data_IF_933542800468
#
_entry.id   IF_933542800468
#
_cell.length_a   1.000
_cell.length_b   1.000
_cell.length_c   1.000
_cell.angle_alpha   90.00
_cell.angle_beta   90.00
_cell.angle_gamma   90.00
#
_symmetry.space_group_name_H-M   'P 1'
#
loop_
_entity.id
_entity.type
_entity.pdbx_description
1 polymer ?
#
# COMPACT_ATOMS: atom_id res chain seq x y z
N UNK A 1 -19.54 54.77 88.54
CA UNK A 1 -18.59 54.13 89.73
C UNK A 1 -18.06 53.14 88.76
N UNK A 2 -16.65 53.07 89.33
CA UNK A 2 -15.53 52.19 88.49
C UNK A 2 -15.88 50.54 89.54
N UNK A 3 -15.34 50.17 88.32
CA UNK A 3 -14.49 48.43 88.67
C UNK A 3 -15.76 47.32 87.99
N UNK A 4 -14.90 46.03 87.68
CA UNK A 4 -13.66 45.64 87.47
C UNK A 4 -14.04 44.56 87.09
N UNK A 5 -13.07 43.71 85.78
CA UNK A 5 -12.47 42.75 85.68
C UNK A 5 -12.73 41.28 85.94
N UNK A 6 -12.63 40.44 85.20
CA UNK A 6 -12.02 39.20 85.33
C UNK A 6 -12.68 38.13 83.84
N UNK A 7 -11.74 38.03 82.87
CA UNK A 7 -11.59 36.59 82.28
C UNK A 7 -10.76 36.21 81.25
N UNK A 8 -9.97 35.26 81.95
CA UNK A 8 -9.16 34.15 81.56
C UNK A 8 -8.19 34.78 80.02
N UNK A 9 -6.71 34.61 80.12
CA UNK A 9 -6.05 34.41 79.42
C UNK A 9 -6.00 33.06 78.99
N UNK A 10 -6.47 32.47 77.38
CA UNK A 10 -5.96 31.29 77.16
C UNK A 10 -4.45 31.37 76.16
N UNK A 11 -3.54 30.89 76.80
CA UNK A 11 -2.66 30.77 76.17
C UNK A 11 -2.55 29.33 74.95
N UNK A 12 -2.83 29.64 73.68
CA UNK A 12 -3.30 28.71 72.96
C UNK A 12 -1.35 28.67 72.18
N UNK A 13 -1.01 27.72 72.05
CA UNK A 13 0.30 27.28 71.78
C UNK A 13 0.79 27.46 70.41
N UNK A 14 0.90 28.01 69.18
CA UNK A 14 1.28 27.48 67.51
C UNK A 14 3.01 27.19 67.53
N UNK A 15 2.16 25.97 67.10
CA UNK A 15 2.97 25.14 66.43
C UNK A 15 3.12 25.56 64.92
N UNK A 16 4.49 25.92 64.62
CA UNK A 16 4.71 26.61 62.76
C UNK A 16 4.33 25.05 62.27
N UNK A 17 3.14 24.95 61.29
CA UNK A 17 2.91 23.85 60.40
C UNK A 17 4.13 23.80 59.10
N UNK A 18 5.12 23.48 59.15
CA UNK A 18 6.09 23.29 58.22
C UNK A 18 5.11 22.63 56.61
N UNK A 19 4.91 23.80 55.75
CA UNK A 19 4.69 23.59 54.53
C UNK A 19 5.99 22.60 53.76
N UNK A 20 5.99 21.53 53.97
CA UNK A 20 6.62 20.77 52.84
C UNK A 20 5.97 21.25 51.56
N UNK A 21 6.53 22.16 50.72
CA UNK A 21 6.76 21.98 48.87
C UNK A 21 7.38 21.18 48.67
N UNK A 22 6.58 19.97 48.11
CA UNK A 22 6.87 18.73 47.40
C UNK A 22 7.20 19.36 45.93
N UNK A 23 8.53 19.53 45.49
CA UNK A 23 8.95 19.64 44.62
C UNK A 23 7.95 19.10 43.31
N UNK A 24 7.19 19.72 42.36
CA UNK A 24 6.94 18.39 41.30
C UNK A 24 7.57 18.32 40.49
N UNK A 25 7.85 16.83 40.00
CA UNK A 25 8.69 16.24 39.28
C UNK A 25 8.58 16.52 37.58
N UNK A 26 9.18 17.43 37.23
CA UNK A 26 9.45 17.44 36.23
C UNK A 26 9.18 16.54 35.21
N UNK A 27 7.60 16.74 34.95
CA UNK A 27 6.89 15.94 33.93
C UNK A 27 8.01 16.01 32.62
N UNK A 28 8.75 15.20 32.30
CA UNK A 28 9.58 15.21 31.05
C UNK A 28 8.39 15.40 30.04
N UNK A 29 8.57 16.61 28.83
CA UNK A 29 7.78 16.55 27.91
C UNK A 29 7.90 15.14 26.82
N UNK A 30 6.34 14.81 26.49
CA UNK A 30 5.89 13.49 25.77
C UNK A 30 7.62 13.80 24.52
N UNK A 31 8.33 12.69 24.90
CA UNK A 31 8.97 12.50 23.73
C UNK A 31 8.67 12.49 21.87
N UNK A 32 7.34 13.10 21.78
CA UNK A 32 7.04 13.48 20.39
C UNK A 32 7.64 14.54 19.58
N UNK A 33 8.03 15.69 20.31
CA UNK A 33 8.55 16.40 20.06
C UNK A 33 9.97 16.36 19.49
N UNK A 34 10.61 15.40 19.31
CA UNK A 34 11.94 15.24 18.90
C UNK A 34 12.76 15.30 17.59
N UNK A 35 11.52 14.54 16.87
CA UNK A 35 12.33 14.75 15.31
C UNK A 35 12.31 15.66 14.59
N UNK A 36 11.85 16.78 15.01
CA UNK A 36 12.17 18.31 13.89
C UNK A 36 13.64 18.82 13.91
N UNK A 37 14.03 18.40 15.49
CA UNK A 37 15.71 19.00 15.60
C UNK A 37 16.26 19.18 14.17
N UNK A 38 16.63 18.54 12.97
CA UNK A 38 17.67 18.46 12.43
C UNK A 38 17.31 18.61 10.64
N UNK A 39 16.35 19.22 10.46
CA UNK A 39 16.08 19.64 9.20
C UNK A 39 16.67 21.04 8.96
N UNK A 40 17.94 20.79 7.86
CA UNK A 40 18.45 21.98 7.15
C UNK A 40 17.26 22.96 6.12
N UNK A 41 17.89 24.32 6.41
CA UNK A 41 16.78 25.51 5.76
C UNK A 41 16.82 25.53 4.13
N UNK A 42 17.95 24.87 3.84
CA UNK A 42 18.03 24.40 2.14
C UNK A 42 16.43 23.11 2.43
N UNK A 43 16.44 21.98 2.89
CA UNK A 43 15.73 20.96 2.60
C UNK A 43 14.28 20.98 2.71
N UNK A 44 13.98 22.36 4.16
CA UNK A 44 12.39 23.22 4.16
C UNK A 44 12.10 23.62 3.01
N UNK A 45 12.88 24.50 2.23
CA UNK A 45 12.72 25.26 1.19
C UNK A 45 12.52 24.37 -0.15
N UNK A 46 13.33 23.38 -0.27
CA UNK A 46 13.57 22.49 -1.49
C UNK A 46 11.87 20.94 -1.04
N UNK A 47 11.35 21.13 0.35
CA UNK A 47 9.91 19.97 0.35
C UNK A 47 9.17 20.93 0.07
N UNK A 48 9.01 22.52 0.42
CA UNK A 48 8.30 23.49 -0.05
C UNK A 48 7.87 23.89 -1.61
N UNK A 49 8.93 23.85 -2.59
CA UNK A 49 8.29 23.78 -3.88
C UNK A 49 8.08 22.50 -4.56
N UNK A 50 8.77 21.55 -3.58
CA UNK A 50 7.99 19.91 -4.39
C UNK A 50 6.47 20.26 -4.28
N UNK A 51 6.22 20.31 -3.10
CA UNK A 51 4.47 20.37 -2.32
C UNK A 51 3.89 21.27 -3.26
N UNK A 52 4.30 22.15 -3.29
CA UNK A 52 3.43 23.40 -4.35
C UNK A 52 3.74 23.33 -5.83
N UNK A 53 4.67 22.38 -5.97
CA UNK A 53 4.57 21.93 -8.02
C UNK A 53 3.71 20.61 -7.33
N UNK A 54 3.53 19.91 -6.70
CA UNK A 54 2.86 18.72 -6.84
C UNK A 54 0.89 19.16 -6.60
N UNK A 55 1.01 20.06 -5.92
CA UNK A 55 -0.56 21.26 -6.07
C UNK A 55 -0.81 21.52 -7.42
N UNK A 56 -0.04 22.42 -8.23
CA UNK A 56 -0.05 23.21 -9.07
C UNK A 56 -0.09 21.24 -10.07
N UNK A 57 0.34 20.58 -9.88
CA UNK A 57 0.55 19.54 -11.41
C UNK A 57 -1.51 18.64 -10.82
N UNK A 58 -1.59 18.67 -9.49
CA UNK A 58 -3.40 18.54 -8.84
C UNK A 58 -4.33 19.29 -9.66
N UNK A 59 -4.10 20.21 -9.90
CA UNK A 59 -5.01 21.21 -10.27
C UNK A 59 -4.92 21.08 -12.01
N UNK A 60 -3.63 21.16 -12.51
CA UNK A 60 -3.52 21.01 -14.05
C UNK A 60 -4.01 19.32 -14.09
N UNK A 61 -4.69 18.22 -13.21
CA UNK A 61 -5.35 17.18 -13.34
C UNK A 61 -3.92 16.05 -13.96
N UNK A 62 -2.72 16.44 -13.49
CA UNK A 62 -1.63 15.63 -14.07
C UNK A 62 -1.22 15.00 -12.72
N UNK A 63 -2.15 14.10 -12.31
CA UNK A 63 -2.15 13.18 -10.42
C UNK A 63 -0.84 12.29 -10.64
N UNK A 64 -0.31 11.40 -11.79
CA UNK A 64 0.84 10.78 -11.26
C UNK A 64 2.00 11.82 -11.10
N UNK A 65 2.44 12.82 -11.54
CA UNK A 65 3.26 13.51 -11.75
C UNK A 65 3.55 14.45 -10.59
N UNK A 66 2.27 14.77 -9.57
CA UNK A 66 1.54 15.14 -8.46
C UNK A 66 1.90 14.24 -7.34
N UNK A 67 1.66 12.86 -7.37
CA UNK A 67 2.04 12.06 -6.74
C UNK A 67 3.59 12.30 -6.56
N UNK A 68 4.42 11.69 -7.66
CA UNK A 68 6.04 11.44 -7.58
C UNK A 68 6.58 12.95 -6.56
N UNK A 69 5.81 14.10 -6.99
CA UNK A 69 6.43 15.63 -6.09
C UNK A 69 5.95 15.66 -4.68
N UNK A 70 4.94 14.80 -4.47
CA UNK A 70 4.66 14.71 -2.80
C UNK A 70 5.10 13.73 -2.29
N UNK A 71 5.94 12.78 -3.15
CA UNK A 71 6.04 11.75 -2.48
C UNK A 71 8.11 12.30 -2.44
N UNK A 72 8.09 13.13 -3.18
CA UNK A 72 9.73 13.58 -3.11
C UNK A 72 9.49 14.67 -2.03
N UNK A 73 8.63 15.48 -1.36
CA UNK A 73 8.54 16.39 -0.45
C UNK A 73 8.36 15.73 0.54
N UNK A 74 7.49 14.59 1.07
CA UNK A 74 7.29 13.74 1.94
C UNK A 74 9.00 13.23 2.62
N UNK A 75 9.29 12.91 1.42
CA UNK A 75 11.20 12.14 1.72
C UNK A 75 11.73 13.38 2.23
N UNK A 76 12.08 14.06 1.84
CA UNK A 76 12.80 15.49 2.37
C UNK A 76 12.21 15.96 3.31
N UNK A 77 10.65 16.36 3.58
CA UNK A 77 10.37 16.92 5.15
C UNK A 77 9.35 16.30 5.35
N UNK A 78 9.25 15.45 5.93
CA UNK A 78 7.88 14.52 6.45
C UNK A 78 6.76 15.54 7.06
N UNK A 79 5.28 15.80 6.56
CA UNK A 79 4.38 16.75 6.87
C UNK A 79 2.96 15.88 7.02
N UNK A 80 2.04 16.40 7.51
CA UNK A 80 0.73 15.66 7.33
C UNK A 80 -0.04 16.13 6.34
N UNK A 81 0.29 17.38 6.48
CA UNK A 81 -0.17 18.38 5.23
C UNK A 81 0.25 17.38 3.65
N UNK A 82 1.64 17.23 3.36
CA UNK A 82 1.75 16.46 1.91
C UNK A 82 1.32 14.93 1.85
N UNK A 83 1.72 14.54 3.59
CA UNK A 83 1.15 12.97 4.00
C UNK A 83 -0.44 12.54 3.41
N UNK A 84 -1.37 13.31 3.71
CA UNK A 84 -2.46 13.62 2.53
C UNK A 84 -2.50 13.96 1.37
N UNK A 85 -2.08 15.08 1.21
CA UNK A 85 -1.96 15.36 -0.51
C UNK A 85 -1.65 14.12 -1.38
N UNK A 86 -0.46 13.31 -0.61
CA UNK A 86 0.04 11.66 -1.12
C UNK A 86 -1.39 10.54 -1.30
N UNK A 87 -1.88 10.73 -0.05
CA UNK A 87 -2.58 9.81 -0.26
C UNK A 87 -3.94 10.01 -0.87
N UNK A 88 -4.35 11.43 -1.40
CA UNK A 88 -5.72 12.01 -2.18
C UNK A 88 -5.10 11.76 -3.85
N UNK A 89 -4.07 11.50 -4.32
CA UNK A 89 -3.62 11.90 -5.53
C UNK A 89 -3.42 10.21 -5.95
N UNK A 90 -2.94 9.30 -5.09
CA UNK A 90 -2.63 8.13 -5.25
C UNK A 90 -4.37 7.19 -5.18
N UNK A 91 -5.21 7.72 -4.25
CA UNK A 91 -6.72 7.71 -4.80
C UNK A 91 -7.31 8.04 -5.83
N UNK A 92 -7.01 9.21 -6.40
CA UNK A 92 -7.58 9.20 -7.88
C UNK A 92 -6.94 8.51 -9.06
N UNK A 93 -5.28 8.10 -8.58
CA UNK A 93 -4.96 7.22 -9.32
C UNK A 93 -5.20 5.82 -9.48
N UNK A 94 -6.36 5.32 -8.29
CA UNK A 94 -7.06 4.11 -8.71
C UNK A 94 -6.03 3.42 -7.34
N UNK A 95 -4.73 3.52 -6.84
CA UNK A 95 -4.69 3.16 -5.60
C UNK A 95 -5.29 3.21 -4.41
N UNK A 96 -6.18 2.60 -4.29
CA UNK A 96 -6.95 2.25 -3.24
C UNK A 96 -6.11 2.00 -1.88
N UNK A 97 -5.36 0.48 -2.30
CA UNK A 97 -4.78 0.48 -0.94
C UNK A 97 -3.78 1.29 -0.29
N UNK A 98 -2.99 2.10 -1.25
CA UNK A 98 -1.78 2.89 -1.02
C UNK A 98 -2.69 4.02 -0.22
N UNK A 99 -3.63 4.76 -0.89
CA UNK A 99 -4.37 5.75 -0.29
C UNK A 99 -4.50 5.11 1.02
N UNK A 100 -5.44 4.02 0.83
CA UNK A 100 -5.68 3.78 2.22
C UNK A 100 -5.15 3.85 3.48
N UNK A 101 -4.19 2.86 3.33
CA UNK A 101 -2.79 3.23 4.34
C UNK A 101 -2.62 4.35 4.31
N UNK A 102 -1.93 5.48 3.99
CA UNK A 102 -1.71 6.97 4.12
C UNK A 102 -2.77 7.97 4.52
N UNK A 103 -4.14 7.32 4.43
CA UNK A 103 -5.05 8.18 5.12
C UNK A 103 -5.14 7.41 6.67
N UNK A 104 -5.32 6.65 7.26
CA UNK A 104 -4.86 5.84 8.12
C UNK A 104 -3.48 6.70 8.91
N UNK A 105 -2.79 6.58 8.36
CA UNK A 105 -1.18 7.12 9.02
C UNK A 105 -1.34 8.95 9.09
N UNK A 106 -2.04 9.63 8.53
CA UNK A 106 -2.38 11.17 8.53
C UNK A 106 -3.52 10.86 9.52
N UNK A 107 -4.52 10.23 9.74
CA UNK A 107 -5.51 9.79 10.74
C UNK A 107 -4.90 10.10 12.24
N UNK A 108 -3.90 9.10 12.07
CA UNK A 108 -3.35 8.93 13.64
C UNK A 108 -1.93 10.08 13.61
N UNK A 109 -1.44 10.68 13.13
CA UNK A 109 -0.76 12.00 12.79
C UNK A 109 -1.43 12.72 13.49
N UNK A 110 -2.36 13.33 12.80
CA UNK A 110 -3.54 14.32 13.33
C UNK A 110 -4.06 13.89 14.61
N UNK A 111 -4.29 12.93 15.18
CA UNK A 111 -4.85 12.99 16.24
C UNK A 111 -3.80 13.03 17.77
N UNK A 112 -2.32 12.43 17.53
CA UNK A 112 -1.51 12.57 17.91
C UNK A 112 -1.06 14.44 18.15
N UNK A 113 -1.16 14.70 17.16
CA UNK A 113 -1.22 16.12 17.33
C UNK A 113 -2.32 17.53 17.47
N UNK A 114 -3.16 16.27 18.26
CA UNK A 114 -4.79 16.63 18.59
C UNK A 114 -5.60 17.92 17.47
N UNK A 115 -5.36 17.21 16.20
CA UNK A 115 -5.46 18.00 14.71
C UNK A 115 -7.33 17.77 14.17
N UNK A 116 -8.50 17.37 15.48
CA UNK A 116 -9.40 16.90 15.46
C UNK A 116 -10.19 16.91 14.09
N UNK A 117 -10.40 18.02 13.37
CA UNK A 117 -11.26 18.37 12.15
C UNK A 117 -10.29 17.70 11.13
N UNK A 118 -8.72 17.55 11.30
CA UNK A 118 -8.43 16.79 9.96
C UNK A 118 -8.05 15.15 9.98
N UNK A 119 -8.31 15.15 11.23
CA UNK A 119 -8.01 13.53 11.59
C UNK A 119 -9.73 12.94 10.95
N UNK A 120 -10.74 13.71 11.24
CA UNK A 120 -12.39 13.71 11.30
C UNK A 120 -12.37 13.35 9.64
N UNK A 121 -11.20 14.58 8.97
CA UNK A 121 -11.67 13.84 7.41
C UNK A 121 -10.39 13.15 6.69
N UNK A 122 -9.38 12.92 7.69
CA UNK A 122 -8.92 11.34 7.03
C UNK A 122 -10.03 9.79 7.33
N UNK A 123 -10.28 10.20 8.60
CA UNK A 123 -11.51 9.11 8.31
C UNK A 123 -12.50 8.93 7.77
N UNK A 124 -13.25 10.11 7.49
CA UNK A 124 -13.99 9.95 5.86
C UNK A 124 -13.79 9.59 4.88
N UNK A 125 -12.44 9.75 4.68
CA UNK A 125 -11.61 9.20 3.52
C UNK A 125 -11.35 7.54 3.68
N UNK A 126 -10.77 6.91 4.94
CA UNK A 126 -10.97 6.09 4.93
C UNK A 126 -11.98 5.10 4.96
N UNK A 127 -13.19 5.48 5.33
CA UNK A 127 -14.51 4.78 5.33
C UNK A 127 -14.76 4.93 4.12
N UNK A 128 -14.63 5.84 3.18
CA UNK A 128 -15.41 5.39 1.50
C UNK A 128 -14.38 5.09 1.09
N UNK A 129 -13.04 4.62 0.63
CA UNK A 129 -12.33 3.52 0.16
C UNK A 129 -12.74 2.12 0.94
N UNK A 130 -12.47 1.67 2.34
CA UNK A 130 -12.82 0.68 2.76
C UNK A 130 -13.93 -0.36 2.03
N UNK A 131 -14.96 -0.16 1.84
CA UNK A 131 -15.19 -1.22 0.91
C UNK A 131 -15.36 -1.71 -0.84
N UNK A 132 -14.29 -0.41 -1.03
CA UNK A 132 -14.01 -0.99 -2.68
C UNK A 132 -12.29 -1.22 -2.42
N UNK A 133 -11.95 -1.61 -1.15
CA UNK A 133 -10.36 -2.48 -1.36
C UNK A 133 -10.50 -3.57 -2.11
N UNK A 134 -9.70 -4.20 -3.05
CA UNK A 134 -9.31 -5.23 -3.26
C UNK A 134 -8.42 -6.00 -2.30
N UNK A 135 -8.37 -7.01 -1.77
CA UNK A 135 -7.29 -7.43 -0.98
C UNK A 135 -6.78 -8.92 -1.86
N UNK A 136 -5.36 -9.42 -1.45
CA UNK A 136 -5.17 -10.70 -1.51
C UNK A 136 -4.91 -11.73 -0.67
N UNK A 137 -5.40 -12.43 -0.31
CA UNK A 137 -5.52 -13.66 0.76
C UNK A 137 -4.68 -14.67 0.44
N UNK A 138 -3.49 -14.79 1.46
CA UNK A 138 -2.23 -15.71 1.07
C UNK A 138 -2.70 -17.11 2.21
N UNK A 139 -3.75 -18.24 1.44
CA UNK A 139 -3.71 -19.29 1.96
C UNK A 139 -2.17 -20.25 2.33
N UNK A 140 -1.59 -20.33 3.64
CA UNK A 140 -0.37 -20.83 4.18
C UNK A 140 -1.47 -22.00 5.05
N UNK A 141 -1.08 -23.54 4.17
CA UNK A 141 -1.98 -24.89 5.29
C UNK A 141 -0.86 -24.55 6.84
N UNK A 142 0.25 -24.74 6.61
CA UNK A 142 1.30 -24.99 7.53
C UNK A 142 2.74 -23.83 7.50
N UNK A 143 1.86 -22.59 8.81
CA UNK A 143 3.36 -21.77 8.70
C UNK A 143 4.63 -22.30 9.12
N UNK A 144 4.81 -23.09 9.46
CA UNK A 144 6.00 -23.98 9.94
C UNK A 144 6.99 -24.45 8.61
N UNK A 145 6.09 -24.93 7.82
CA UNK A 145 6.45 -24.75 5.98
C UNK A 145 7.04 -24.39 5.07
N UNK A 146 6.70 -22.93 5.89
CA UNK A 146 6.96 -21.39 4.82
C UNK A 146 8.22 -20.89 5.75
N UNK A 147 9.62 -20.92 4.53
CA UNK A 147 10.59 -19.97 5.27
C UNK A 147 9.96 -18.37 5.06
N UNK A 148 9.50 -18.24 3.79
CA UNK A 148 9.38 -16.45 3.14
C UNK A 148 8.19 -16.28 2.28
N UNK A 149 7.42 -15.24 2.61
CA UNK A 149 6.31 -15.16 1.27
C UNK A 149 6.80 -13.49 1.14
N UNK A 150 7.06 -13.02 -0.47
CA UNK A 150 6.69 -12.05 -0.61
C UNK A 150 5.96 -11.71 -1.33
N UNK A 151 5.45 -10.50 -1.27
CA UNK A 151 4.22 -9.99 -2.23
C UNK A 151 5.13 -8.65 -2.63
N UNK A 152 4.84 -8.67 -4.14
CA UNK A 152 5.23 -7.42 -5.02
C UNK A 152 7.12 -6.90 -4.97
N UNK A 153 7.30 -8.09 -3.94
CA UNK A 153 8.77 -8.24 -3.31
C UNK A 153 8.89 -7.66 -2.19
N UNK A 154 7.47 -7.15 -1.26
CA UNK A 154 7.73 -6.93 -0.02
C UNK A 154 7.92 -8.59 0.85
N UNK A 155 8.35 -8.66 1.79
CA UNK A 155 8.50 -9.45 2.80
C UNK A 155 6.89 -9.84 3.68
N UNK A 156 6.26 -10.46 3.33
CA UNK A 156 4.79 -10.32 4.17
C UNK A 156 5.15 -10.87 6.19
N UNK A 157 4.84 -10.15 6.66
CA UNK A 157 4.61 -11.25 8.18
C UNK A 157 4.08 -12.09 7.89
N UNK A 158 4.25 -13.17 8.89
CA UNK A 158 3.75 -14.61 9.32
C UNK A 158 2.44 -14.70 9.37
N UNK A 159 2.50 -13.05 10.53
CA UNK A 159 0.84 -13.03 11.34
C UNK A 159 -0.06 -12.75 10.03
N UNK A 160 0.20 -11.85 9.34
CA UNK A 160 -0.47 -11.79 7.68
C UNK A 160 -1.24 -12.89 6.95
N UNK A 161 -0.60 -13.99 7.09
CA UNK A 161 -0.73 -15.32 6.56
C UNK A 161 -2.37 -15.31 6.86
N UNK A 162 -2.98 -15.47 5.84
CA UNK A 162 -4.67 -15.94 5.53
C UNK A 162 -5.36 -15.01 6.30
N UNK A 163 -4.85 -14.07 6.09
CA UNK A 163 -5.97 -12.58 6.46
C UNK A 163 -5.92 -11.91 5.11
N UNK A 164 -6.81 -11.09 4.90
CA UNK A 164 -7.04 -10.95 3.72
C UNK A 164 -6.43 -9.57 3.58
N UNK A 165 -5.07 -9.34 2.64
CA UNK A 165 -4.36 -7.82 2.53
C UNK A 165 -4.95 -7.01 1.79
N UNK A 166 -5.13 -5.69 1.71
CA UNK A 166 -5.33 -5.04 0.86
C UNK A 166 -4.00 -5.09 -0.33
N UNK A 167 -4.84 -4.28 -1.70
CA UNK A 167 -3.66 -4.22 -2.74
C UNK A 167 -4.13 -3.22 -3.48
N UNK A 168 -3.60 -2.88 -4.12
CA UNK A 168 -4.27 -1.86 -5.23
C UNK A 168 -4.50 -2.37 -7.23
N UNK A 169 -5.20 -1.87 -7.73
CA UNK A 169 -5.76 -2.60 -8.77
C UNK A 169 -4.31 -2.36 -9.35
N UNK A 170 -4.40 -4.14 -10.19
CA UNK A 170 -2.98 -4.66 -11.48
C UNK A 170 -2.89 -5.86 -11.41
N UNK A 171 -1.47 -6.08 -11.76
CA UNK A 171 -0.78 -7.22 -11.35
C UNK A 171 0.22 -7.28 -10.66
N UNK A 172 0.06 -8.23 -9.36
CA UNK A 172 0.52 -8.37 -7.86
C UNK A 172 1.71 -10.36 -8.50
N UNK A 173 3.13 -10.34 -7.55
CA UNK A 173 3.75 -10.94 -7.81
C UNK A 173 3.63 -11.59 -6.37
N UNK A 174 3.43 -12.80 -5.91
CA UNK A 174 3.58 -13.69 -4.90
C UNK A 174 4.58 -15.01 -4.83
N UNK A 175 5.93 -14.41 -3.87
CA UNK A 175 6.71 -15.26 -4.32
C UNK A 175 6.75 -16.34 -3.01
N UNK A 176 6.88 -17.44 -2.63
CA UNK A 176 6.97 -18.14 -1.47
C UNK A 176 8.37 -19.18 -1.94
N UNK A 177 9.04 -18.92 -0.51
CA UNK A 177 9.96 -19.81 -0.60
C UNK A 177 9.24 -20.93 0.85
N UNK A 178 9.63 -22.44 0.76
CA UNK A 178 9.50 -23.22 1.54
C UNK A 178 10.75 -23.82 2.24
N UNK A 179 10.37 -24.80 3.45
CA UNK A 179 11.37 -25.25 4.20
C UNK A 179 12.14 -26.63 3.39
N UNK A 180 11.51 -27.09 2.64
CA UNK A 180 11.34 -28.56 2.09
C UNK A 180 12.14 -28.46 0.58
N UNK A 181 12.16 -27.29 -0.11
CA UNK A 181 12.52 -26.96 -1.39
C UNK A 181 14.02 -26.87 -1.98
N UNK A 182 14.94 -27.93 -2.16
CA UNK A 182 16.08 -27.83 -2.68
C UNK A 182 15.62 -26.90 -4.64
N UNK A 183 15.09 -26.37 -4.94
CA UNK A 183 14.02 -26.40 -5.49
C UNK A 183 13.99 -24.95 -5.87
N UNK A 184 13.42 -24.22 -7.09
CA UNK A 184 12.80 -22.74 -7.51
C UNK A 184 11.59 -22.68 -6.79
N UNK A 185 10.80 -21.07 -6.43
CA UNK A 185 10.75 -20.57 -5.42
C UNK A 185 9.31 -20.58 -6.31
N UNK A 186 8.41 -20.51 -5.41
CA UNK A 186 6.68 -20.64 -5.67
C UNK A 186 6.73 -19.02 -6.63
N UNK A 187 6.05 -19.15 -7.85
CA UNK A 187 5.67 -18.07 -8.23
C UNK A 187 4.50 -17.63 -8.86
N UNK A 188 3.39 -17.20 -8.14
CA UNK A 188 2.10 -16.62 -9.08
C UNK A 188 1.99 -15.25 -8.69
N UNK A 189 1.42 -14.92 -10.39
CA UNK A 189 0.68 -13.77 -10.69
C UNK A 189 -0.44 -13.58 -10.35
N UNK A 190 -0.76 -12.56 -9.76
CA UNK A 190 -2.39 -12.13 -9.22
C UNK A 190 -2.82 -11.12 -10.35
N UNK A 191 -3.97 -10.99 -10.97
CA UNK A 191 -4.61 -9.55 -11.55
C UNK A 191 -6.07 -9.00 -10.50
N UNK A 192 -5.67 -8.21 -10.22
CA UNK A 192 -6.99 -7.58 -9.09
C UNK A 192 -7.43 -6.49 -10.17
N UNK A 193 -8.68 -6.83 -10.54
CA UNK A 193 -9.50 -5.80 -11.63
C UNK A 193 -10.59 -5.59 -11.33
N UNK A 194 -11.24 -6.09 -10.13
CA UNK A 194 -12.55 -5.82 -9.27
C UNK A 194 -12.38 -5.42 -8.09
N UNK A 195 -13.19 -4.30 -8.04
CA UNK A 195 -13.33 -4.06 -6.94
C UNK A 195 -14.16 -4.57 -5.76
N UNK A 196 -13.75 -4.55 -4.08
CA UNK A 196 -14.14 -5.09 -3.10
C UNK A 196 -13.51 -6.58 -3.47
N UNK A 197 -13.45 -7.30 -4.47
CA UNK A 197 -12.91 -9.19 -4.31
C UNK A 197 -11.66 -9.18 -3.77
N UNK A 198 -11.44 -10.27 -2.85
CA UNK A 198 -10.85 -11.15 -2.27
C UNK A 198 -10.31 -12.07 -3.41
N UNK A 199 -8.77 -12.31 -3.52
CA UNK A 199 -8.56 -12.91 -4.87
C UNK A 199 -7.80 -13.93 -3.36
N UNK A 200 -7.87 -15.29 -3.60
CA UNK A 200 -6.70 -16.51 -2.22
C UNK A 200 -5.93 -17.04 -3.59
N UNK A 201 -4.69 -16.74 -2.80
CA UNK A 201 -3.77 -17.75 -3.62
C UNK A 201 -3.00 -18.36 -2.77
N UNK A 202 -3.51 -20.12 -2.82
CA UNK A 202 -2.91 -21.40 -2.08
C UNK A 202 -1.57 -21.36 -2.31
N UNK A 203 -0.73 -21.46 -1.23
CA UNK A 203 1.12 -21.59 -1.17
C UNK A 203 0.82 -23.01 -1.25
N UNK A 204 1.71 -23.81 -1.90
CA UNK A 204 1.49 -24.83 -2.16
C UNK A 204 3.05 -25.13 -0.74
N UNK A 205 2.62 -26.73 -0.28
CA UNK A 205 3.46 -26.88 0.97
C UNK A 205 3.65 -28.23 0.97
N UNK A 206 3.36 -29.10 0.07
CA UNK A 206 3.46 -29.83 -0.63
C UNK A 206 5.56 -30.43 -1.19
N UNK A 207 5.93 -31.49 -0.72
CA UNK A 207 7.20 -32.29 -1.48
C UNK A 207 6.72 -32.28 -2.88
N UNK A 208 7.60 -31.52 -3.65
CA UNK A 208 8.02 -32.26 -4.69
C UNK A 208 6.65 -31.43 -6.35
N UNK A 209 6.36 -30.47 -5.63
CA UNK A 209 5.07 -29.70 -6.04
C UNK A 209 5.97 -28.82 -7.66
N UNK A 210 5.95 -29.73 -8.45
CA UNK A 210 6.69 -29.16 -9.87
C UNK A 210 6.04 -27.47 -10.49
N UNK A 211 6.50 -26.31 -9.79
CA UNK A 211 5.49 -25.37 -9.91
C UNK A 211 6.28 -25.08 -11.33
N UNK A 212 5.16 -24.79 -11.92
CA UNK A 212 4.81 -24.72 -13.34
C UNK A 212 5.14 -22.66 -13.46
N UNK A 213 6.29 -22.42 -13.74
CA UNK A 213 6.09 -20.90 -14.18
C UNK A 213 5.18 -20.71 -15.04
N UNK A 214 4.57 -19.80 -14.63
CA UNK A 214 3.33 -19.49 -15.57
C UNK A 214 3.96 -18.33 -16.13
N UNK A 215 4.77 -18.19 -17.12
CA UNK A 215 5.32 -17.54 -17.93
C UNK A 215 4.39 -16.93 -18.30
N UNK A 216 4.09 -15.27 -17.99
CA UNK A 216 3.27 -14.37 -19.00
C UNK A 216 2.92 -14.88 -20.33
N UNK A 217 2.35 -15.42 -20.85
CA UNK A 217 2.12 -16.00 -22.66
C UNK A 217 2.10 -14.35 -23.08
N UNK A 218 3.17 -13.29 -23.23
CA UNK A 218 2.89 -12.48 -23.79
C UNK A 218 3.10 -12.43 -25.20
N UNK A 219 1.79 -12.96 -25.63
CA UNK A 219 1.50 -13.05 -27.17
C UNK A 219 1.27 -11.82 -27.55
N UNK A 220 2.16 -11.04 -28.71
CA UNK A 220 2.28 -9.91 -29.21
C UNK A 220 1.07 -10.16 -29.55
N UNK A 221 -0.03 -8.93 -29.77
CA UNK A 221 -1.01 -8.46 -29.93
C UNK A 221 -2.09 -9.64 -29.60
N UNK A 222 -3.35 -9.44 -28.88
CA UNK A 222 -4.01 -10.18 -28.63
C UNK A 222 -4.73 -10.14 -27.07
N UNK A 223 -5.60 -9.33 -26.56
CA UNK A 223 -6.25 -9.64 -25.41
C UNK A 223 -7.06 -10.99 -25.77
N UNK A 224 -7.20 -11.92 -25.33
CA UNK A 224 -8.13 -12.76 -25.11
C UNK A 224 -8.70 -12.75 -23.88
N UNK A 225 -10.16 -12.08 -24.09
CA UNK A 225 -11.09 -12.02 -22.67
C UNK A 225 -11.67 -13.31 -22.07
N UNK A 226 -11.02 -13.61 -21.20
CA UNK A 226 -11.61 -14.89 -20.44
C UNK A 226 -13.11 -15.22 -20.80
N UNK A 227 -13.13 -16.42 -21.43
CA UNK A 227 -14.50 -16.74 -21.92
C UNK A 227 -14.91 -17.62 -20.05
N UNK A 228 -15.64 -16.70 -19.29
CA UNK A 228 -16.35 -17.63 -17.89
C UNK A 228 -17.68 -17.99 -18.85
N UNK A 229 -17.65 -19.26 -18.62
CA UNK A 229 -18.45 -20.19 -19.19
C UNK A 229 -20.13 -19.91 -18.25
N UNK A 230 -20.56 -19.00 -18.73
CA UNK A 230 -22.30 -18.72 -18.45
C UNK A 230 -22.69 -20.49 -18.67
N UNK A 231 -23.06 -21.09 -18.40
CA UNK A 231 -23.80 -22.36 -18.41
C UNK A 231 -25.35 -22.00 -18.07
N UNK A 232 -25.85 -21.06 -19.02
CA UNK A 232 -27.65 -21.00 -19.11
C UNK A 232 -28.58 -22.12 -19.55
N UNK A 233 -28.79 -22.81 -18.06
CA UNK A 233 -29.46 -23.80 -18.44
C UNK A 233 -31.25 -23.12 -18.17
N UNK A 234 -31.23 -23.32 -19.77
CA UNK A 234 -32.58 -22.93 -20.24
C UNK A 234 -33.21 -24.54 -20.24
N UNK A 235 -33.77 -24.69 -19.41
CA UNK A 235 -34.87 -26.02 -20.32
C UNK A 235 -36.11 -25.70 -20.55
N UNK A 236 -35.78 -25.70 -22.06
CA UNK A 236 -36.76 -26.07 -22.58
C UNK A 236 -37.43 -27.72 -22.78
N UNK A 237 -38.90 -27.75 -22.69
CA UNK A 237 -39.75 -28.95 -22.41
C UNK A 237 -40.23 -29.05 -23.40
N UNK A 238 -39.29 -30.01 -24.84
CA UNK A 238 -39.75 -30.87 -25.63
C UNK A 238 -40.61 -31.67 -25.55
N UNK A 239 -41.86 -31.22 -25.22
CA UNK A 239 -43.40 -32.51 -25.42
C UNK A 239 -43.53 -32.62 -26.63
N UNK A 240 -43.13 -33.57 -27.28
CA UNK A 240 -43.56 -34.72 -28.44
C UNK A 240 -44.86 -34.93 -28.84
N UNK A 241 -45.60 -34.71 -29.38
CA UNK A 241 -46.76 -34.76 -30.02
C UNK A 241 -47.73 -35.95 -29.84
N UNK A 242 -49.17 -36.02 -29.69
CA UNK A 242 -50.38 -37.36 -30.18
C UNK A 242 -51.57 -37.03 -29.97
N UNK A 243 -52.83 -36.23 -30.30
CA UNK A 243 -53.75 -36.66 -30.78
C UNK A 243 -54.85 -35.69 -30.95
N UNK A 244 -55.49 -36.02 -31.81
CA UNK A 244 -56.32 -34.76 -33.16
C UNK A 244 -57.75 -33.89 -32.25
N UNK A 245 -58.08 -33.15 -32.82
CA UNK A 245 -59.02 -32.46 -32.32
C UNK A 245 -58.77 -31.21 -31.05
N UNK A 246 -58.44 -29.97 -31.76
CA UNK A 246 -58.64 -28.77 -31.15
C UNK A 246 -58.27 -27.58 -31.96
N UNK A 247 -59.39 -26.71 -32.37
CA UNK A 247 -59.09 -25.02 -33.23
C UNK A 247 -58.23 -24.10 -32.61
N UNK A 248 -57.47 -23.59 -33.03
CA UNK A 248 -56.48 -22.55 -32.70
C UNK A 248 -56.54 -21.16 -32.30
N UNK A 249 -56.29 -20.85 -30.50
CA UNK A 249 -56.05 -19.51 -30.18
C UNK A 249 -54.71 -18.75 -30.74
N UNK A 250 -54.86 -17.86 -30.98
CA UNK A 250 -53.70 -16.57 -31.69
C UNK A 250 -53.16 -15.97 -30.74
N UNK A 251 -51.59 -15.39 -31.24
CA UNK A 251 -51.25 -14.04 -30.53
C UNK A 251 -49.54 -14.66 -29.68
N UNK A 252 -49.00 -14.22 -30.43
CA UNK A 252 -48.61 -12.88 -30.84
C UNK A 252 -47.07 -12.86 -31.59
N UNK A 253 -46.36 -12.25 -32.76
CA UNK A 253 -45.33 -11.68 -33.85
C UNK A 253 -45.02 -10.66 -32.57
N UNK A 254 -43.32 -10.39 -33.02
CA UNK A 254 -42.41 -9.72 -32.72
C UNK A 254 -41.22 -9.70 -32.49
N UNK A 255 -39.90 -9.65 -32.70
CA UNK A 255 -39.37 -9.35 -34.04
C UNK A 255 -37.88 -9.74 -34.59
N UNK A 256 -37.88 -9.37 -35.50
CA UNK A 256 -36.38 -9.78 -36.37
C UNK A 256 -35.40 -8.17 -35.85
N UNK A 257 -34.28 -8.55 -35.72
CA UNK A 257 -33.11 -7.76 -35.86
C UNK A 257 -31.93 -8.49 -35.69
N UNK A 258 -31.45 -8.49 -37.89
CA UNK A 258 -29.94 -8.91 -38.03
C UNK A 258 -29.22 -7.80 -37.63
N UNK A 259 -27.63 -7.90 -37.50
CA UNK A 259 -26.48 -7.34 -38.14
C UNK A 259 -25.66 -8.56 -38.12
N UNK A 260 -25.20 -8.43 -39.50
CA UNK A 260 -23.65 -9.34 -39.94
C UNK A 260 -22.76 -8.22 -40.11
N UNK A 261 -21.16 -8.45 -39.23
CA UNK A 261 -20.15 -8.31 -40.07
C UNK A 261 -19.06 -9.49 -40.12
N UNK A 262 -18.59 -9.58 -40.95
CA UNK A 262 -17.19 -10.27 -41.65
C UNK A 262 -16.52 -9.92 -41.20
N UNK A 263 -15.33 -10.70 -40.54
CA UNK A 263 -13.95 -10.16 -40.93
C UNK A 263 -13.15 -11.69 -41.40
N UNK A 264 -12.52 -10.84 -42.45
CA UNK A 264 -11.58 -12.12 -43.01
C UNK A 264 -9.91 -12.41 -42.42
N UNK A 265 -9.93 -13.70 -42.78
CA UNK A 265 -9.29 -14.84 -42.13
C UNK A 265 -7.17 -14.22 -43.24
N UNK A 266 -6.69 -13.54 -42.46
CA UNK A 266 -5.30 -13.59 -42.51
C UNK A 266 -4.61 -14.62 -42.73
N UNK A 267 -4.19 -15.23 -43.45
CA UNK A 267 -3.04 -16.14 -43.71
C UNK A 267 -1.30 -15.45 -43.46
N UNK A 268 -0.90 -15.25 -42.34
CA UNK A 268 0.46 -15.15 -42.34
C UNK A 268 1.20 -16.12 -41.65
N UNK A 269 2.13 -16.93 -42.66
CA UNK A 269 2.46 -17.53 -42.49
C UNK A 269 4.31 -16.81 -41.77
N UNK A 270 4.39 -17.20 -40.73
CA UNK A 270 5.88 -16.42 -40.34
C UNK A 270 6.53 -17.40 -39.36
N UNK A 271 7.85 -18.45 -39.81
CA UNK A 271 8.41 -19.46 -39.86
C UNK A 271 9.86 -19.10 -38.72
N UNK A 272 9.29 -18.68 -37.56
CA UNK A 272 11.30 -18.16 -36.83
C UNK A 272 11.83 -20.15 -36.36
N UNK A 273 13.39 -19.85 -37.14
CA UNK A 273 13.98 -20.69 -36.40
C UNK A 273 14.44 -20.44 -35.31
N UNK A 274 14.28 -21.36 -34.14
CA UNK A 274 15.12 -20.94 -33.15
C UNK A 274 16.92 -21.48 -33.44
N UNK A 275 17.36 -20.45 -33.00
CA UNK A 275 18.85 -20.10 -33.15
C UNK A 275 18.97 -20.80 -31.31
N UNK A 276 19.82 -21.51 -30.72
CA UNK A 276 20.24 -21.64 -29.55
C UNK A 276 21.38 -20.54 -29.27
N UNK A 277 21.11 -20.02 -27.88
CA UNK A 277 22.00 -19.18 -27.41
C UNK A 277 23.19 -20.19 -26.96
N UNK A 278 24.42 -19.83 -27.10
CA UNK A 278 25.46 -20.32 -26.66
C UNK A 278 25.98 -19.49 -25.58
N UNK A 279 26.63 -20.22 -24.97
CA UNK A 279 27.50 -19.50 -23.47
C UNK A 279 28.07 -18.29 -23.71
N UNK A 280 27.60 -16.90 -23.42
CA UNK A 280 28.68 -15.95 -23.11
C UNK A 280 29.38 -16.16 -21.97
N UNK A 281 30.37 -16.74 -22.16
CA UNK A 281 31.73 -16.38 -20.96
C UNK A 281 31.93 -14.81 -20.38
N UNK A 282 30.99 -15.06 -19.17
CA UNK A 282 31.35 -13.56 -19.07
C UNK A 282 32.94 -13.01 -19.02
N UNK A 283 33.25 -13.07 -19.50
CA UNK A 283 35.05 -11.91 -19.26
C UNK A 283 34.54 -10.36 -18.52
N UNK A 284 35.05 -10.32 -17.33
CA UNK A 284 34.63 -9.38 -16.97
C UNK A 284 36.45 -8.31 -17.39
N UNK A 285 36.59 -6.96 -17.57
CA UNK A 285 38.03 -6.62 -17.89
C UNK A 285 38.20 -6.11 -16.59
N UNK A 286 39.07 -6.08 -15.66
CA UNK A 286 39.22 -5.68 -14.66
C UNK A 286 40.01 -4.68 -14.79
N UNK A 287 39.58 -3.24 -14.88
CA UNK A 287 40.21 -2.01 -15.49
C UNK A 287 40.19 -1.49 -14.04
N UNK A 288 41.44 -1.53 -13.53
CA UNK A 288 42.15 -1.11 -12.27
C UNK A 288 41.65 0.26 -12.09
N UNK A 289 40.59 1.08 -10.92
CA UNK A 289 40.08 2.47 -10.60
C UNK A 289 41.63 2.77 -9.94
N UNK A 290 42.22 4.55 -9.88
CA UNK A 290 43.20 4.72 -9.19
C UNK A 290 42.59 4.93 -7.66
N UNK A 291 43.21 4.93 -7.15
CA UNK A 291 43.17 4.85 -5.50
C UNK A 291 42.94 6.26 -5.60
N UNK A 292 42.26 7.07 -4.66
CA UNK A 292 42.45 8.43 -3.94
C UNK A 292 43.71 9.02 -3.06
N UNK A 293 44.82 9.52 -3.69
CA UNK A 293 45.43 10.11 -2.65
C UNK A 293 45.40 11.04 -1.50
N UNK A 294 45.26 10.53 -0.30
CA UNK A 294 44.64 11.25 0.86
C UNK A 294 46.17 12.37 0.97
N UNK A 295 45.79 13.50 0.49
CA UNK A 295 47.20 14.77 1.02
C UNK A 295 46.49 14.91 2.22
N UNK A 296 48.04 14.68 2.94
CA UNK A 296 48.12 15.18 4.49
C UNK A 296 48.62 16.54 4.41
N UNK A 297 47.90 16.74 4.89
CA UNK A 297 48.53 18.58 5.29
C UNK A 297 49.16 18.55 6.42
N UNK A 298 50.03 19.98 6.31
CA UNK A 298 51.04 19.66 7.77
C UNK A 298 49.88 20.31 9.24
N UNK A 299 50.17 19.62 10.12
CA UNK A 299 50.27 19.83 11.13
C UNK A 299 50.38 20.90 12.12
N UNK A 300 49.89 21.96 12.39
CA UNK A 300 50.36 23.11 13.43
C UNK A 300 49.28 24.37 13.36
N UNK A 301 48.15 24.70 13.66
CA UNK A 301 48.05 25.49 14.60
C UNK A 301 46.63 24.99 15.61
N UNK A 302 47.15 25.92 16.85
CA UNK A 302 45.90 26.10 17.95
C UNK A 302 45.20 26.12 17.88
N UNK A 303 43.90 25.38 18.08
CA UNK A 303 41.96 25.98 18.44
C UNK A 303 42.20 26.07 19.77
N UNK A 304 42.46 27.55 20.43
CA UNK A 304 42.22 28.22 21.36
C UNK A 304 40.53 28.43 21.53
N UNK A 305 40.08 27.78 22.29
CA UNK A 305 38.38 27.77 22.71
C UNK A 305 38.22 28.92 23.73
N UNK A 306 37.73 30.03 23.61
CA UNK A 306 37.01 30.87 24.07
C UNK A 306 35.55 30.53 24.81
N UNK A 307 35.11 30.65 26.29
CA UNK A 307 33.66 29.91 27.00
C UNK A 307 32.77 31.58 26.50
#
# INVERSE_FOLDING_TARGET
MRLAVCSLVLAASMLPTTLAFAQGEGESPPAAAAEEENVSDSDKERARILFDEGRQLMTDGKTAAACDKFAESQKVRPGIGTLYNLADCNEKLGKTATAFNLFHEVADRTKAALQTDREEKARERIAAIEPKLMKIRLSVPSKGKVKAITLDGEVVSAEDYNKAIPADPGEHTVIAVTVKDDGEPFEEIVDLDEEGRTVTVAIPVVPGAKMKRRVGMIIGGGVTMGVGAIALASAIYLGAAGDEDAAPAAVGLGVLGVVGLGVGIPIFAVGFKKKPVRDAELTIPMEASPVPQIAVGPTGASATWHW
#
